data_IF_694894763581
#
_entry.id   IF_694894763581
#
_cell.length_a   1.000
_cell.length_b   1.000
_cell.length_c   1.000
_cell.angle_alpha   90.00
_cell.angle_beta   90.00
_cell.angle_gamma   90.00
#
_symmetry.space_group_name_H-M   'P 1'
#
loop_
_entity.id
_entity.type
_entity.pdbx_description
1 polymer ?
#
# COMPACT_ATOMS: atom_id res chain seq x y z
N UNK A 1 -10.20 -1.34 12.17
CA UNK A 1 -9.09 -1.07 11.65
C UNK A 1 -9.34 -0.42 9.96
N UNK A 2 -9.15 0.49 9.69
CA UNK A 2 -9.13 0.39 8.39
C UNK A 2 -7.78 0.43 7.59
N UNK A 3 -8.06 -0.29 6.11
CA UNK A 3 -6.80 -0.40 5.62
C UNK A 3 -6.51 0.21 4.23
N UNK A 4 -5.31 0.91 3.81
CA UNK A 4 -5.02 1.30 2.75
C UNK A 4 -4.45 0.74 1.87
N UNK A 5 -4.14 0.78 0.66
CA UNK A 5 -3.74 0.15 -0.63
C UNK A 5 -2.63 1.65 -0.78
N UNK A 6 -1.08 1.18 -0.90
CA UNK A 6 -0.23 2.36 -0.85
C UNK A 6 0.51 1.68 -1.86
N UNK A 7 1.41 2.18 -2.88
CA UNK A 7 2.63 2.48 -3.86
C UNK A 7 3.61 3.41 -3.56
N UNK A 8 4.70 2.28 -3.29
CA UNK A 8 6.14 2.60 -3.15
C UNK A 8 6.71 2.89 -4.28
N UNK A 9 7.99 3.45 -4.30
CA UNK A 9 9.05 3.30 -5.36
C UNK A 9 10.67 3.01 -4.28
N UNK A 10 11.38 2.62 -4.93
CA UNK A 10 12.90 2.43 -4.32
C UNK A 10 12.90 3.53 -3.44
N UNK A 11 13.25 5.21 -3.80
CA UNK A 11 13.88 6.25 -3.81
C UNK A 11 12.82 6.83 -2.67
N UNK A 12 13.04 6.89 -1.27
CA UNK A 12 12.43 7.44 0.14
C UNK A 12 11.04 6.91 0.01
N UNK A 13 10.54 6.00 -0.68
CA UNK A 13 9.06 5.22 -1.21
C UNK A 13 9.48 3.70 0.34
N UNK A 14 9.71 2.79 -0.64
CA UNK A 14 10.04 1.71 -0.14
C UNK A 14 11.30 1.52 0.81
N UNK A 15 12.80 1.88 0.77
CA UNK A 15 13.49 2.19 1.35
C UNK A 15 13.00 2.58 3.09
N UNK A 16 12.64 3.65 2.66
CA UNK A 16 12.37 4.67 4.49
C UNK A 16 11.14 3.54 4.82
N UNK A 17 10.45 2.63 4.36
CA UNK A 17 9.50 2.11 5.06
C UNK A 17 10.33 0.61 5.28
N UNK A 18 11.05 0.04 4.76
CA UNK A 18 12.17 -1.05 4.99
C UNK A 18 13.01 -1.15 6.09
N UNK A 19 13.69 0.46 5.75
CA UNK A 19 14.79 0.89 7.03
C UNK A 19 14.56 1.01 7.61
N UNK A 20 13.93 2.52 7.74
CA UNK A 20 13.74 3.44 8.41
C UNK A 20 12.47 3.20 9.41
N UNK A 21 11.66 2.78 8.86
CA UNK A 21 10.28 2.24 9.67
C UNK A 21 9.35 3.47 9.74
N UNK A 22 9.19 4.55 8.45
CA UNK A 22 8.48 5.32 7.95
C UNK A 22 7.74 5.43 7.09
N UNK A 23 6.84 5.93 6.61
CA UNK A 23 6.64 6.15 5.15
C UNK A 23 6.09 7.67 5.09
N UNK A 24 7.26 8.55 4.39
CA UNK A 24 6.97 9.69 4.39
C UNK A 24 6.66 10.11 2.90
N UNK A 25 6.00 11.86 2.43
CA UNK A 25 6.29 11.82 1.40
C UNK A 25 5.39 13.45 1.34
N UNK A 26 6.53 14.41 1.37
CA UNK A 26 6.52 15.64 1.61
C UNK A 26 5.51 16.58 0.50
N UNK A 27 5.20 15.85 -0.67
CA UNK A 27 4.80 15.86 -1.83
C UNK A 27 3.18 16.06 -2.00
N UNK A 28 2.56 15.51 -1.04
CA UNK A 28 1.37 15.72 -0.68
C UNK A 28 0.36 16.74 -0.54
N UNK A 29 0.94 17.34 -1.77
CA UNK A 29 -0.27 18.16 -2.35
C UNK A 29 -1.62 17.77 -2.59
N UNK A 30 -2.55 18.64 -2.09
CA UNK A 30 -4.21 18.63 -2.16
C UNK A 30 -4.91 17.89 -3.49
N UNK A 31 -4.44 17.04 -3.91
CA UNK A 31 -4.49 16.56 -5.16
C UNK A 31 -5.39 14.88 -5.69
N UNK A 32 -6.59 14.72 -6.25
CA UNK A 32 -7.72 13.57 -6.21
C UNK A 32 -6.80 12.43 -6.28
N UNK A 33 -5.75 12.09 -6.10
CA UNK A 33 -5.00 10.77 -6.16
C UNK A 33 -3.83 10.87 -4.82
N UNK A 34 -4.26 11.72 -3.84
CA UNK A 34 -3.68 11.81 -2.63
C UNK A 34 -4.74 12.08 -1.63
N UNK A 35 -6.33 11.79 -1.95
CA UNK A 35 -7.29 12.49 -1.18
C UNK A 35 -7.62 11.87 0.27
N UNK A 36 -7.11 10.56 -0.10
CA UNK A 36 -7.24 9.38 1.41
C UNK A 36 -6.23 9.41 2.41
N UNK A 37 -4.91 10.46 1.79
CA UNK A 37 -4.04 10.47 2.82
C UNK A 37 -4.05 10.55 4.64
N UNK A 38 -4.90 12.08 4.73
CA UNK A 38 -5.84 12.73 5.90
C UNK A 38 -6.28 11.73 6.54
N UNK A 39 -6.78 10.62 5.80
CA UNK A 39 -7.51 9.77 6.65
C UNK A 39 -7.01 8.62 7.29
N UNK A 40 -5.78 8.40 7.31
CA UNK A 40 -4.81 7.65 7.75
C UNK A 40 -4.69 8.19 9.59
N UNK A 41 -4.89 7.19 10.25
CA UNK A 41 -4.74 7.61 11.76
C UNK A 41 -4.09 6.45 12.49
N UNK A 42 -3.42 6.16 14.02
CA UNK A 42 -2.77 5.40 14.31
C UNK A 42 -3.98 4.10 14.31
N UNK A 43 -3.37 2.54 14.47
CA UNK A 43 -3.69 1.76 14.63
C UNK A 43 -4.46 0.88 13.02
N UNK A 44 -4.12 2.10 11.97
CA UNK A 44 -4.49 1.69 10.26
C UNK A 44 -3.54 0.73 10.34
N UNK A 45 -3.91 0.09 8.71
CA UNK A 45 -2.89 -0.74 8.05
C UNK A 45 -2.58 -0.43 6.49
N UNK A 46 -1.51 -0.63 6.59
CA UNK A 46 -0.49 -0.14 4.76
C UNK A 46 -0.65 -1.61 4.36
N UNK A 47 -1.45 -1.58 3.28
CA UNK A 47 -1.14 -2.96 2.18
C UNK A 47 -0.28 -2.28 0.79
N UNK A 48 1.41 -2.51 0.84
CA UNK A 48 2.15 -1.74 0.34
C UNK A 48 2.47 -2.65 -0.94
N UNK A 49 2.34 -2.15 -2.34
CA UNK A 49 2.72 -2.43 -3.76
C UNK A 49 4.36 -1.50 -3.99
N UNK A 50 4.96 -2.79 -4.43
CA UNK A 50 6.22 -1.95 -4.88
C UNK A 50 6.31 -1.76 -6.40
N UNK A 51 6.62 -0.70 -6.84
CA UNK A 51 6.71 -0.68 -8.05
C UNK A 51 8.13 -0.99 -8.50
N UNK A 52 8.39 -1.12 -10.04
CA UNK A 52 9.70 -2.00 -10.74
C UNK A 52 10.59 -2.02 -10.13
N UNK A 53 10.95 -0.43 -9.39
CA UNK A 53 12.78 -0.16 -9.27
C UNK A 53 12.92 -0.97 -7.58
N UNK A 54 12.07 -1.23 -6.58
CA UNK A 54 12.31 -1.66 -5.72
C UNK A 54 13.13 -3.16 -5.84
N UNK A 55 14.28 -3.45 -5.41
CA UNK A 55 14.62 -4.77 -5.26
C UNK A 55 13.64 -5.94 -4.32
N UNK A 56 14.30 -7.08 -4.95
CA UNK A 56 13.21 -8.51 -4.29
C UNK A 56 11.64 -8.63 -4.25
N UNK A 57 10.95 -7.05 -4.12
CA UNK A 57 9.38 -6.96 -4.07
C UNK A 57 8.93 -6.24 -5.32
N UNK A 58 10.01 -5.79 -6.03
CA UNK A 58 9.24 -4.54 -7.54
C UNK A 58 8.16 -5.62 -8.27
N UNK A 59 7.48 -4.98 -8.52
CA UNK A 59 5.92 -5.38 -9.40
C UNK A 59 5.31 -6.25 -8.83
N UNK A 60 5.26 -6.29 -7.13
CA UNK A 60 4.43 -6.91 -6.11
C UNK A 60 3.42 -6.26 -5.03
N UNK A 61 2.09 -6.59 -4.88
CA UNK A 61 1.50 -6.27 -3.67
C UNK A 61 2.81 -7.37 -2.81
N UNK A 62 3.64 -6.55 -1.66
CA UNK A 62 4.09 -7.61 -1.06
C UNK A 62 4.24 -7.92 0.51
N UNK A 63 4.11 -6.51 1.40
CA UNK A 63 3.77 -6.93 2.53
C UNK A 63 2.74 -5.53 3.14
N UNK A 64 2.09 -6.02 4.33
CA UNK A 64 1.56 -4.68 4.86
C UNK A 64 2.21 -4.22 6.41
N UNK A 65 2.09 -3.22 7.09
CA UNK A 65 2.19 -2.29 7.89
C UNK A 65 1.12 -1.90 8.77
N UNK A 66 1.47 -1.76 10.07
CA UNK A 66 0.69 -1.10 11.19
C UNK A 66 0.93 0.57 11.22
N UNK A 67 0.45 1.34 11.00
CA UNK A 67 0.96 2.34 11.49
C UNK A 67 0.60 2.84 13.04
N UNK A 68 1.79 3.72 13.37
CA UNK A 68 1.76 3.56 14.82
C UNK A 68 1.72 4.94 15.06
N UNK A 69 2.09 6.03 14.15
CA UNK A 69 1.87 7.04 14.70
C UNK A 69 1.68 8.06 13.53
N UNK A 70 1.19 9.16 13.13
CA UNK A 70 0.58 10.04 12.08
C UNK A 70 1.43 11.34 12.92
N UNK A 71 1.99 12.01 11.89
CA UNK A 71 2.91 13.54 11.82
C UNK A 71 1.26 14.17 12.09
N UNK A 72 1.07 15.64 12.47
CA UNK A 72 0.55 16.27 12.61
C UNK A 72 -0.33 17.26 11.60
N UNK A 73 0.31 17.03 10.35
CA UNK A 73 0.44 17.36 8.73
C UNK A 73 0.10 16.19 7.67
N UNK A 74 0.02 15.05 8.68
CA UNK A 74 -0.34 14.00 7.89
C UNK A 74 0.99 13.73 6.88
N UNK A 75 2.05 14.52 6.47
CA UNK A 75 2.65 13.92 5.92
C UNK A 75 3.85 12.73 6.22
N UNK A 76 3.54 12.18 7.63
CA UNK A 76 4.48 10.92 7.92
C UNK A 76 3.80 10.18 8.36
N UNK A 77 4.18 9.52 8.67
CA UNK A 77 3.55 7.66 9.17
C UNK A 77 5.04 7.03 9.64
N UNK A 78 4.91 7.23 11.25
CA UNK A 78 5.71 5.84 11.43
C UNK A 78 4.93 4.63 11.81
N UNK A 79 5.77 3.84 11.60
CA UNK A 79 5.04 2.45 11.09
C UNK A 79 6.10 0.93 11.58
N UNK A 80 5.13 0.32 12.22
CA UNK A 80 5.33 -0.88 13.11
C UNK A 80 6.80 -2.13 12.01
N UNK A 81 7.12 -3.25 12.53
CA UNK A 81 7.97 -3.83 11.50
C UNK A 81 7.08 -4.63 10.35
N UNK A 82 7.23 -4.39 9.23
CA UNK A 82 6.53 -4.99 7.81
C UNK A 82 5.92 -6.50 7.68
N UNK A 83 4.86 -6.59 7.86
CA UNK A 83 4.62 -8.43 7.72
C UNK A 83 4.62 -8.62 5.81
N UNK A 84 5.36 -9.93 6.28
CA UNK A 84 5.69 -10.12 4.51
C UNK A 84 4.23 -11.06 4.09
N UNK A 85 3.90 -11.05 3.30
CA UNK A 85 2.95 -11.71 2.88
C UNK A 85 3.50 -13.07 2.13
N UNK A 86 2.82 -14.36 2.60
CA UNK A 86 3.36 -15.13 1.84
C UNK A 86 3.05 -15.88 0.90
N UNK A 87 1.83 -14.67 -0.16
CA UNK A 87 1.49 -15.15 -1.39
C UNK A 87 1.77 -13.99 -1.86
N UNK A 88 2.61 -12.89 -2.24
CA UNK A 88 2.76 -11.69 -2.98
C UNK A 88 2.48 -11.62 -4.10
N UNK A 89 1.43 -10.95 -4.64
CA UNK A 89 0.31 -10.57 -6.00
C UNK A 89 1.46 -9.98 -6.91
N UNK A 90 1.52 -10.38 -7.74
CA UNK A 90 2.52 -9.57 -9.23
C UNK A 90 1.15 -8.59 -9.71
N UNK A 91 1.79 -7.42 -9.89
CA UNK A 91 1.21 -6.55 -10.76
C UNK A 91 0.16 -7.71 -11.99
N UNK A 92 1.00 -8.66 -12.42
CA UNK A 92 -0.29 -9.08 -13.63
C UNK A 92 -1.24 -10.02 -12.92
N UNK A 93 -1.04 -10.52 -12.15
CA UNK A 93 -1.88 -11.55 -11.08
C UNK A 93 -3.07 -10.43 -10.51
N UNK A 94 -2.56 -9.28 -9.89
CA UNK A 94 -3.52 -8.40 -9.31
C UNK A 94 -4.53 -7.96 -10.71
N UNK A 95 -3.66 -7.68 -12.15
CA UNK A 95 -4.99 -7.19 -13.72
C UNK A 95 -5.75 -8.23 -13.33
N UNK A 96 -5.07 -9.31 -13.71
CA UNK A 96 -5.96 -10.78 -13.73
C UNK A 96 -7.45 -11.04 -12.92
N UNK A 97 -7.13 -10.61 -11.24
CA UNK A 97 -8.02 -11.07 -10.09
C UNK A 97 -8.63 -9.48 -10.29
N UNK A 98 -8.07 -8.47 -11.53
CA UNK A 98 -9.40 -7.33 -10.93
C UNK A 98 -10.28 -7.51 -12.31
N UNK A 99 -9.79 -8.04 -13.49
CA UNK A 99 -10.82 -8.20 -14.26
C UNK A 99 -11.66 -9.68 -14.17
N UNK A 100 -11.49 -10.53 -13.67
CA UNK A 100 -12.23 -11.70 -13.43
C UNK A 100 -13.44 -10.93 -12.06
N UNK A 101 -13.15 -9.72 -11.49
CA UNK A 101 -14.25 -9.12 -10.70
C UNK A 101 -13.67 -9.78 -8.78
N UNK A 102 -12.58 -10.36 -8.62
CA UNK A 102 -12.22 -10.52 -7.59
C UNK A 102 -11.52 -9.58 -6.81
N UNK A 103 -11.01 -9.20 -7.35
CA UNK A 103 -10.02 -7.66 -6.83
C UNK A 103 -10.70 -6.47 -7.07
N UNK A 104 -10.99 -5.29 -6.15
CA UNK A 104 -12.03 -4.09 -6.47
C UNK A 104 -11.05 -3.58 -7.48
N UNK A 105 -11.25 -2.88 -7.99
CA UNK A 105 -10.46 -1.63 -9.27
C UNK A 105 -10.04 -0.84 -8.77
N UNK A 106 -9.78 -0.49 -7.86
CA UNK A 106 -8.83 -0.03 -7.20
C UNK A 106 -7.43 -0.43 -6.76
N UNK A 107 -7.47 -1.67 -7.17
CA UNK A 107 -6.02 -1.98 -7.46
C UNK A 107 -5.55 -2.27 -9.03
N UNK A 108 -6.02 -1.53 -10.41
CA UNK A 108 -5.50 -1.26 -10.91
C UNK A 108 -4.86 -0.32 -11.46
N UNK A 109 -4.88 0.41 -10.24
CA UNK A 109 -3.77 1.74 -10.36
C UNK A 109 -2.52 1.16 -9.64
N UNK A 110 -2.43 0.22 -9.28
CA UNK A 110 -0.81 -0.36 -9.19
C UNK A 110 -0.16 -0.09 -10.24
N UNK A 111 1.30 0.17 -9.75
CA UNK A 111 1.65 0.61 -11.19
C UNK A 111 1.34 1.24 -11.88
N UNK A 112 0.46 2.04 -11.83
CA UNK A 112 0.29 3.69 -12.73
C UNK A 112 1.02 4.42 -12.04
N UNK A 113 1.20 5.70 -12.55
CA UNK A 113 2.56 7.01 -12.90
C UNK A 113 0.89 7.33 -11.73
N UNK A 114 1.28 7.79 -10.85
CA UNK A 114 0.72 8.84 -9.97
C UNK A 114 -0.53 8.59 -9.12
N UNK A 115 -0.51 7.14 -9.30
CA UNK A 115 -0.92 6.55 -7.79
C UNK A 115 0.03 6.60 -6.28
N UNK A 116 -1.04 7.27 -5.84
CA UNK A 116 -0.10 7.17 -4.04
C UNK A 116 -0.19 6.16 -3.01
N UNK A 117 -2.09 6.27 -2.94
CA UNK A 117 -3.02 6.20 -1.77
C UNK A 117 -4.25 6.12 -2.33
N UNK A 118 -5.11 4.17 -1.91
CA UNK A 118 -6.39 4.51 -1.74
C UNK A 118 -6.61 3.93 -0.51
N UNK A 119 -7.61 4.50 0.53
CA UNK A 119 -8.77 3.77 1.26
C UNK A 119 -9.31 2.40 0.89
N UNK A 120 -9.05 1.31 1.73
CA UNK A 120 -9.96 -0.07 0.84
C UNK A 120 -11.51 0.18 1.84
N UNK A 121 -12.59 -0.51 1.18
CA UNK A 121 -13.57 -0.47 1.96
C UNK A 121 -13.40 -2.12 2.70
N UNK A 122 -14.00 -2.63 3.67
CA UNK A 122 -13.50 -3.62 4.84
C UNK A 122 -13.54 -4.64 3.86
N UNK A 123 -14.56 -5.19 3.28
CA UNK A 123 -14.98 -6.70 2.54
C UNK A 123 -13.70 -7.02 1.60
N UNK A 124 -13.60 -5.44 0.30
CA UNK A 124 -11.98 -5.42 -0.15
C UNK A 124 -10.93 -6.20 0.23
N UNK A 125 -10.39 -5.31 1.46
CA UNK A 125 -9.67 -5.74 2.23
C UNK A 125 -9.42 -7.06 3.22
N UNK A 126 -10.47 -7.62 3.37
CA UNK A 126 -10.83 -9.27 3.64
C UNK A 126 -10.50 -9.75 2.59
N UNK A 127 -10.62 -10.09 1.79
CA UNK A 127 -10.42 -10.61 0.40
C UNK A 127 -8.90 -10.04 -0.15
N UNK A 128 -8.36 -9.41 -0.30
CA UNK A 128 -7.16 -9.25 -0.38
C UNK A 128 -6.17 -10.42 0.35
N UNK A 129 -6.67 -10.24 1.83
CA UNK A 129 -5.77 -10.44 2.77
C UNK A 129 -5.58 -12.00 2.71
N UNK A 130 -7.11 -12.64 2.27
CA UNK A 130 -6.71 -14.19 2.43
C UNK A 130 -6.11 -14.53 0.60
N UNK A 131 -6.36 -13.90 0.18
CA UNK A 131 -5.47 -14.16 -1.49
C UNK A 131 -3.92 -14.18 -0.94
N UNK A 132 -3.09 -12.89 0.00
CA UNK A 132 -2.19 -12.91 -0.06
C UNK A 132 -1.52 -13.25 1.00
N UNK A 133 -2.25 -13.86 2.14
CA UNK A 133 -1.84 -15.53 3.45
C UNK A 133 -2.31 -16.48 3.29
N UNK A 134 -2.93 -17.24 2.31
CA UNK A 134 -3.35 -18.24 1.76
C UNK A 134 -2.56 -19.02 0.39
N UNK A 135 -1.26 -19.76 1.18
CA UNK A 135 -0.86 -20.97 0.36
C UNK A 135 -0.12 -22.13 1.20
#
# INVERSE_FOLDING_TARGET
MRRFLVQVSRDRGATNILDNGAYENEHWYDESRNKDHRKVEQGDQLLVYCTSNVPEHGKKLAFSVDVKAVSSDNVRFDLDTPQFFASPLSREDIQTLVHKGTLPDVFQKCGQQGFNIAMLDSSSAEIVLELLNTR
#
